data_IF_372865724098
#
_entry.id   IF_372865724098
#
_cell.length_a   1.000
_cell.length_b   1.000
_cell.length_c   1.000
_cell.angle_alpha   90.00
_cell.angle_beta   90.00
_cell.angle_gamma   90.00
#
_symmetry.space_group_name_H-M   'P 1'
#
loop_
_entity.id
_entity.type
_entity.pdbx_description
1 polymer ?
#
# COMPACT_ATOMS: atom_id res chain seq x y z
N UNK A 1 -5.87 -13.66 -14.59
CA UNK A 1 -5.31 -14.66 -14.03
C UNK A 1 -5.49 -16.01 -13.99
N UNK A 2 -4.47 -16.90 -14.20
CA UNK A 2 -4.79 -18.39 -13.92
C UNK A 2 -5.23 -18.31 -12.26
N UNK A 3 -6.06 -18.50 -11.72
CA UNK A 3 -6.80 -18.21 -10.46
C UNK A 3 -6.63 -20.26 -9.66
N UNK A 4 -5.96 -21.05 -10.48
CA UNK A 4 -5.58 -22.27 -9.92
C UNK A 4 -4.14 -22.21 -9.79
N UNK A 5 -3.00 -20.77 -9.60
CA UNK A 5 -1.99 -21.04 -9.66
C UNK A 5 -2.00 -20.84 -7.93
N UNK A 6 -0.05 -20.97 -7.29
CA UNK A 6 0.28 -20.66 -5.71
C UNK A 6 -0.44 -19.36 -5.61
N UNK A 7 -0.78 -18.06 -6.68
CA UNK A 7 -0.87 -17.06 -6.21
C UNK A 7 -2.21 -16.76 -5.72
N UNK A 8 -2.96 -18.17 -5.92
CA UNK A 8 -4.72 -17.88 -5.13
C UNK A 8 -4.68 -18.64 -3.95
N UNK A 9 -3.82 -19.10 -4.00
CA UNK A 9 -3.20 -19.91 -2.18
C UNK A 9 -2.57 -19.34 -1.25
N UNK A 10 -3.14 -18.79 -0.32
CA UNK A 10 -3.18 -18.24 0.58
C UNK A 10 -1.96 -18.81 1.80
N UNK A 11 -1.96 -20.22 1.71
CA UNK A 11 -0.49 -20.70 2.13
C UNK A 11 0.78 -20.47 1.78
N UNK A 12 0.53 -20.23 0.31
CA UNK A 12 1.47 -20.11 -0.14
C UNK A 12 2.24 -18.42 -0.54
N UNK A 13 0.46 -17.72 -0.82
CA UNK A 13 1.04 -15.88 -0.99
C UNK A 13 0.69 -15.31 -0.21
N UNK A 14 0.15 -15.32 1.38
CA UNK A 14 -0.43 -15.05 2.14
C UNK A 14 -1.47 -14.07 2.33
N UNK A 15 -1.94 -13.69 1.23
CA UNK A 15 -3.42 -13.20 0.82
C UNK A 15 -3.57 -13.21 -0.52
N UNK A 16 -4.77 -12.23 -0.42
CA UNK A 16 -4.53 -11.74 -1.87
C UNK A 16 -4.39 -10.14 -2.78
N UNK A 17 -5.08 -8.96 -3.16
CA UNK A 17 -4.57 -8.36 -3.18
C UNK A 17 -4.43 -7.10 -2.26
N UNK A 18 -3.94 -7.53 -0.86
CA UNK A 18 -3.72 -6.82 -0.16
C UNK A 18 -2.06 -6.68 -0.17
N UNK A 19 -1.92 -7.98 -0.08
CA UNK A 19 0.00 -8.61 0.28
C UNK A 19 0.26 -7.99 -1.47
N UNK A 20 -0.64 -8.62 -2.61
CA UNK A 20 -0.17 -7.96 -3.95
C UNK A 20 0.21 -6.91 -4.36
N UNK A 21 -1.25 -5.75 -4.02
CA UNK A 21 -0.99 -4.55 -4.26
C UNK A 21 -0.67 -3.20 -3.66
N UNK A 22 -1.38 -4.28 -2.67
CA UNK A 22 -1.63 -2.77 -1.01
C UNK A 22 -0.28 -2.64 -0.28
N UNK A 23 0.30 -3.59 -0.26
CA UNK A 23 2.14 -3.93 -0.08
C UNK A 23 2.37 -2.03 -0.61
N UNK A 24 2.58 -2.36 -2.19
CA UNK A 24 3.60 -1.13 -2.53
C UNK A 24 2.71 0.38 -2.16
N UNK A 25 1.72 0.63 -2.20
CA UNK A 25 0.78 1.45 -1.87
C UNK A 25 0.52 1.95 -0.17
N UNK A 26 1.10 0.87 0.57
CA UNK A 26 1.26 1.11 1.80
C UNK A 26 2.19 1.59 2.63
N UNK A 27 3.62 0.85 1.68
CA UNK A 27 4.61 1.18 1.53
C UNK A 27 5.40 2.66 1.31
N UNK A 28 4.59 2.99 -0.01
CA UNK A 28 4.56 4.58 -0.27
C UNK A 28 4.05 5.14 0.73
N UNK A 29 3.26 4.83 1.16
CA UNK A 29 2.55 6.34 2.06
C UNK A 29 3.42 6.83 3.18
N UNK A 30 3.40 5.34 3.80
CA UNK A 30 4.36 5.19 5.44
C UNK A 30 5.89 5.93 4.87
N UNK A 31 6.85 5.60 3.33
CA UNK A 31 7.53 6.20 3.22
C UNK A 31 7.33 7.69 3.10
N UNK A 32 6.66 8.20 2.42
CA UNK A 32 6.19 10.17 2.43
C UNK A 32 5.38 10.26 3.99
N UNK A 33 5.16 9.49 4.93
CA UNK A 33 4.61 9.99 6.53
C UNK A 33 5.89 9.48 7.04
N UNK A 34 7.29 9.15 6.56
CA UNK A 34 8.34 8.59 7.71
C UNK A 34 8.36 7.80 8.43
N UNK A 35 7.67 6.39 8.42
CA UNK A 35 7.07 5.60 9.07
C UNK A 35 6.42 5.67 10.53
N UNK A 36 5.52 6.37 10.89
CA UNK A 36 4.92 6.91 11.99
C UNK A 36 4.35 5.37 12.48
N UNK A 37 4.50 5.05 13.42
CA UNK A 37 3.85 3.54 14.16
C UNK A 37 2.32 3.61 14.51
N UNK A 38 2.24 2.55 13.65
CA UNK A 38 0.76 2.02 13.92
C UNK A 38 -0.07 1.99 15.56
N UNK A 39 -0.92 2.50 15.81
CA UNK A 39 -1.48 2.64 17.60
C UNK A 39 -2.48 1.53 17.54
N UNK A 40 -3.43 1.52 16.23
CA UNK A 40 -4.32 0.84 16.68
C UNK A 40 -4.83 0.59 14.19
N UNK A 41 -5.17 -0.61 14.43
CA UNK A 41 -5.59 -0.81 12.96
C UNK A 41 -7.14 -1.82 12.73
N UNK A 42 -7.99 -1.40 12.31
CA UNK A 42 -9.35 -1.81 11.95
C UNK A 42 -9.19 -2.47 10.24
N UNK A 43 -9.58 -3.67 10.13
CA UNK A 43 -9.84 -4.40 8.67
C UNK A 43 -10.71 -4.80 8.33
N UNK A 44 -10.57 -5.18 6.98
CA UNK A 44 -12.05 -6.11 6.87
C UNK A 44 -11.51 -6.84 4.79
N UNK A 45 -11.71 -7.75 5.19
CA UNK A 45 -11.60 -8.66 3.83
C UNK A 45 -12.83 -9.49 3.42
N UNK A 46 -12.91 -9.25 1.76
CA UNK A 46 -14.26 -10.31 0.80
C UNK A 46 -13.32 -10.97 -0.06
N UNK A 47 -14.07 -11.67 -0.35
CA UNK A 47 -14.07 -12.54 -1.43
C UNK A 47 -15.36 -13.03 -2.64
N UNK A 48 -16.31 -11.99 -2.55
CA UNK A 48 -17.84 -12.70 -3.02
C UNK A 48 -17.81 -12.81 -4.78
N UNK A 49 -16.75 -12.05 -5.17
CA UNK A 49 -16.73 -12.14 -6.78
C UNK A 49 -15.63 -12.91 -6.96
N UNK A 50 -14.14 -13.32 -6.49
CA UNK A 50 -13.51 -14.24 -6.93
C UNK A 50 -13.60 -15.27 -6.40
N UNK A 51 -14.29 -15.91 -5.10
CA UNK A 51 -15.00 -17.24 -4.81
C UNK A 51 -15.68 -17.25 -5.87
N UNK A 52 -17.04 -16.59 -6.47
CA UNK A 52 -17.35 -17.07 -7.54
C UNK A 52 -16.93 -17.99 -8.66
N UNK A 53 -16.16 -16.61 -9.10
CA UNK A 53 -14.76 -17.30 -10.23
C UNK A 53 -14.34 -18.30 -9.78
N UNK A 54 -13.66 -18.50 -8.59
CA UNK A 54 -12.70 -19.73 -8.26
C UNK A 54 -13.36 -21.06 -8.60
N UNK A 55 -14.87 -21.06 -8.20
CA UNK A 55 -16.03 -22.18 -8.08
C UNK A 55 -16.41 -22.55 -9.70
N UNK A 56 -16.64 -21.44 -10.53
CA UNK A 56 -17.44 -21.70 -11.74
C UNK A 56 -15.65 -22.40 -12.57
N UNK A 57 -14.86 -21.77 -12.37
CA UNK A 57 -13.86 -22.16 -12.94
C UNK A 57 -12.64 -24.32 -12.40
N UNK A 58 -13.12 -24.28 -11.16
CA UNK A 58 -12.62 -25.59 -10.37
C UNK A 58 -11.67 -25.14 -9.91
N UNK A 59 -10.95 -23.38 -9.83
CA UNK A 59 -9.82 -23.44 -9.05
C UNK A 59 -9.62 -23.68 -7.66
N UNK A 60 -8.88 -23.82 -6.66
CA UNK A 60 -8.99 -23.73 -5.54
C UNK A 60 -7.92 -22.44 -4.68
N UNK A 61 -8.47 -21.27 -5.30
CA UNK A 61 -8.21 -19.67 -4.40
C UNK A 61 -8.67 -20.17 -3.15
N UNK A 62 -8.00 -19.73 -2.47
CA UNK A 62 -8.11 -19.34 -1.05
C UNK A 62 -8.17 -17.43 -0.41
N UNK A 63 -7.79 -17.16 -1.41
CA UNK A 63 -7.56 -15.77 -0.77
C UNK A 63 -8.74 -14.82 -1.03
N UNK A 64 -8.97 -13.89 -0.49
CA UNK A 64 -9.59 -12.53 -0.76
C UNK A 64 -9.22 -11.81 -2.51
N UNK A 65 -10.96 -10.89 -2.41
CA UNK A 65 -10.74 -10.18 -3.66
C UNK A 65 -10.25 -9.05 -3.43
N UNK A 66 -10.89 -8.40 -2.42
CA UNK A 66 -10.69 -6.74 -2.00
C UNK A 66 -10.37 -7.17 -0.44
N UNK A 67 -9.50 -6.22 -0.05
CA UNK A 67 -9.19 -5.70 1.48
C UNK A 67 -9.10 -4.31 1.65
N UNK A 68 -10.14 -3.85 2.57
CA UNK A 68 -9.71 -2.43 3.23
C UNK A 68 -9.21 -2.16 4.65
N UNK A 69 -8.59 -1.31 4.74
CA UNK A 69 -7.98 -0.65 6.37
C UNK A 69 -7.89 0.61 6.77
N UNK A 70 -8.34 0.86 8.08
CA UNK A 70 -7.75 2.35 8.35
C UNK A 70 -6.99 2.09 9.80
N UNK A 71 -5.81 3.20 9.98
CA UNK A 71 -4.77 2.70 10.68
C UNK A 71 -5.00 4.44 11.41
N UNK A 72 -4.41 4.18 12.65
CA UNK A 72 -3.96 5.03 13.47
C UNK A 72 -2.81 5.27 13.87
N UNK A 73 -1.86 6.42 13.52
CA UNK A 73 -0.16 6.40 14.07
C UNK A 73 -0.15 7.63 15.01
N UNK A 74 0.65 7.15 15.44
CA UNK A 74 1.58 7.72 17.27
C UNK A 74 1.69 9.45 16.60
N UNK A 75 1.67 10.15 15.42
CA UNK A 75 1.94 10.83 15.15
C UNK A 75 0.48 11.40 15.12
N UNK A 76 -0.19 11.10 15.13
CA UNK A 76 -1.74 11.05 14.88
C UNK A 76 -2.11 11.64 13.66
N UNK A 77 -1.62 10.96 12.72
CA UNK A 77 -1.91 10.67 11.28
C UNK A 77 -3.35 9.66 11.25
N UNK A 78 -4.21 9.61 10.43
CA UNK A 78 -5.14 7.91 9.66
C UNK A 78 -4.53 7.97 8.84
N UNK A 79 -4.31 6.94 8.35
CA UNK A 79 -4.60 6.29 6.57
C UNK A 79 -5.46 5.36 6.68
N UNK A 80 -6.35 5.50 5.63
CA UNK A 80 -7.17 4.36 4.49
C UNK A 80 -6.44 3.90 3.33
N UNK A 81 -6.17 2.20 3.22
CA UNK A 81 -5.94 1.60 2.22
C UNK A 81 -7.23 0.99 1.96
N UNK A 82 -7.48 0.79 0.27
CA UNK A 82 -7.71 -0.54 -0.09
C UNK A 82 -7.10 -1.06 -1.11
N UNK A 83 -7.57 -2.44 -1.35
CA UNK A 83 -6.71 -3.06 -2.70
C UNK A 83 -7.83 -4.13 -2.99
N UNK A 84 -7.66 -4.26 -4.33
CA UNK A 84 -9.13 -5.40 -4.95
C UNK A 84 -8.16 -6.02 -6.21
N UNK A 85 -8.90 -7.03 -6.47
CA UNK A 85 -8.45 -7.41 -7.91
C UNK A 85 -9.90 -7.92 -8.71
N UNK A 86 -11.33 -7.63 -7.87
CA UNK A 86 -12.51 -7.46 -8.41
C UNK A 86 -13.15 -6.87 -8.16
N UNK A 87 -13.51 -5.52 -8.61
CA UNK A 87 -14.23 -4.72 -8.55
C UNK A 87 -15.13 -4.40 -9.67
N UNK A 88 -16.33 -3.93 -9.22
CA UNK A 88 -17.59 -3.48 -10.36
C UNK A 88 -17.17 -1.90 -10.33
N UNK A 89 -16.55 -1.54 -10.94
CA UNK A 89 -15.88 -0.13 -11.42
C UNK A 89 -15.65 0.04 -12.20
N UNK A 90 -15.34 1.00 -13.13
CA UNK A 90 -14.99 1.94 -14.64
C UNK A 90 -13.40 1.51 -15.14
N UNK A 91 -12.41 1.71 -13.90
CA UNK A 91 -11.30 1.75 -14.15
C UNK A 91 -10.54 0.05 -14.45
N UNK A 92 -9.71 -0.05 -15.22
CA UNK A 92 -8.78 -1.57 -15.01
C UNK A 92 -7.83 -1.53 -14.05
N UNK A 93 -7.23 -0.18 -13.83
CA UNK A 93 -6.11 -0.26 -13.28
C UNK A 93 -6.52 1.42 -12.07
N UNK A 94 -6.52 1.12 -11.14
CA UNK A 94 -6.65 2.14 -10.49
C UNK A 94 -5.42 2.47 -9.07
N UNK A 95 -4.70 3.26 -9.52
CA UNK A 95 -3.38 3.14 -8.45
C UNK A 95 -3.38 4.73 -7.86
N UNK A 96 -4.01 5.11 -6.57
CA UNK A 96 -3.64 6.31 -5.93
C UNK A 96 -2.79 6.56 -4.66
N UNK A 97 -1.90 7.73 -4.36
CA UNK A 97 -2.07 7.33 -2.88
C UNK A 97 -1.98 9.42 -2.40
N UNK A 98 -2.65 9.63 -1.38
CA UNK A 98 -2.89 11.10 -1.32
C UNK A 98 -2.96 11.25 -0.15
N UNK A 99 -1.88 12.24 0.69
CA UNK A 99 -1.75 12.82 1.53
C UNK A 99 -2.14 14.54 1.74
N UNK A 100 -3.03 14.34 3.23
CA UNK A 100 -3.84 15.92 3.15
C UNK A 100 -2.81 15.82 4.50
N UNK A 101 -1.74 17.06 4.60
CA UNK A 101 -1.17 17.92 5.25
C UNK A 101 -1.95 19.29 6.13
N UNK A 102 -1.37 19.42 7.08
CA UNK A 102 -2.00 21.00 7.16
C UNK A 102 -1.15 22.25 6.38
N UNK A 103 -0.33 21.98 5.82
CA UNK A 103 0.49 22.84 4.73
C UNK A 103 -0.07 22.79 3.36
N UNK A 104 -0.51 21.72 3.20
CA UNK A 104 -0.40 20.97 1.65
C UNK A 104 -1.07 19.86 1.49
N UNK A 105 -0.91 19.24 0.21
CA UNK A 105 -1.64 18.25 0.15
C UNK A 105 -0.81 17.33 -1.26
N UNK A 106 -0.73 15.92 -1.32
CA UNK A 106 -0.20 15.54 -2.15
C UNK A 106 -1.16 14.11 -3.17
N UNK A 107 -1.34 14.42 -4.83
CA UNK A 107 -1.60 13.31 -5.02
C UNK A 107 -0.84 12.65 -5.60
N UNK A 108 -0.77 11.22 -5.55
CA UNK A 108 0.70 10.91 -7.00
C UNK A 108 -0.79 9.46 -7.30
N UNK A 109 -0.85 9.48 -8.89
CA UNK A 109 -1.59 8.35 -9.48
C UNK A 109 -1.22 7.83 -10.94
N UNK A 110 -1.79 7.16 -11.24
CA UNK A 110 -1.31 6.64 -12.19
C UNK A 110 -1.67 7.15 -13.59
N UNK A 111 -1.46 6.98 -14.56
CA UNK A 111 -2.32 7.86 -15.80
C UNK A 111 -2.73 6.88 -16.84
N UNK A 112 -3.70 6.79 -17.23
CA UNK A 112 -4.53 5.89 -18.52
C UNK A 112 -4.28 4.70 -18.04
N UNK A 113 -4.37 3.91 -17.00
CA UNK A 113 -4.44 2.99 -16.14
C UNK A 113 -3.24 1.89 -16.88
N UNK A 114 -2.16 2.88 -16.98
CA UNK A 114 -0.49 2.49 -16.55
C UNK A 114 -0.01 2.57 -15.81
N UNK A 115 1.36 2.17 -15.83
CA UNK A 115 2.20 1.89 -14.64
C UNK A 115 3.16 3.69 -14.88
N UNK A 116 2.79 4.53 -15.27
CA UNK A 116 3.23 5.84 -16.08
C UNK A 116 2.44 6.43 -14.46
N UNK A 117 3.19 7.43 -13.35
CA UNK A 117 2.48 7.96 -12.53
C UNK A 117 2.77 9.40 -13.08
N UNK A 118 2.02 10.25 -12.39
CA UNK A 118 2.07 11.51 -12.12
C UNK A 118 1.78 12.52 -10.62
N UNK A 119 2.51 12.98 -10.25
CA UNK A 119 2.37 13.97 -8.81
C UNK A 119 2.06 15.76 -8.81
N UNK A 120 1.01 15.51 -7.82
CA UNK A 120 -0.01 16.75 -8.10
C UNK A 120 0.45 17.22 -6.55
N UNK A 121 0.97 18.67 -6.39
CA UNK A 121 0.81 19.13 -5.11
C UNK A 121 -0.03 20.37 -4.46
N UNK A 122 -0.82 20.44 -3.63
CA UNK A 122 -1.10 21.55 -3.63
C UNK A 122 -0.75 22.13 -2.16
N UNK A 123 -0.64 23.35 -2.15
CA UNK A 123 -0.23 24.45 -1.25
C UNK A 123 -1.12 25.73 -1.51
N UNK A 124 -0.64 26.62 -0.03
CA UNK A 124 -0.93 27.94 0.23
C UNK A 124 0.27 28.34 0.22
N UNK A 125 0.47 29.79 -0.53
CA UNK A 125 1.81 30.66 -0.77
C UNK A 125 0.88 31.68 -0.78
N UNK A 126 1.84 32.71 0.33
CA UNK A 126 1.19 34.27 0.30
C UNK A 126 -0.39 34.33 0.58
N UNK A 127 -1.22 33.42 0.69
CA UNK A 127 -2.81 33.79 0.80
C UNK A 127 -3.40 33.02 -0.46
N UNK A 128 -2.22 32.61 -1.33
CA UNK A 128 -2.69 32.45 -2.62
C UNK A 128 -3.14 30.47 -2.92
N UNK A 129 -3.44 30.10 -2.82
CA UNK A 129 -3.39 28.47 -3.51
C UNK A 129 -2.68 27.67 -5.02
N UNK A 130 -1.70 27.42 -4.87
CA UNK A 130 -1.23 26.77 -5.66
C UNK A 130 -1.36 25.24 -6.17
N UNK A 131 -1.79 24.86 -7.32
CA UNK A 131 -1.26 23.90 -7.82
C UNK A 131 -0.12 23.01 -8.51
N UNK A 132 0.21 22.59 -8.03
CA UNK A 132 1.69 21.91 -8.81
C UNK A 132 2.01 20.61 -9.13
N UNK A 133 2.01 20.20 -10.21
CA UNK A 133 2.33 19.76 -11.39
C UNK A 133 4.19 19.10 -11.21
N UNK A 134 4.37 17.95 -10.80
CA UNK A 134 5.77 17.37 -10.56
C UNK A 134 6.10 17.03 -12.12
N UNK A 135 7.22 17.37 -12.66
CA UNK A 135 7.79 17.05 -13.81
C UNK A 135 8.74 15.79 -13.81
N UNK A 136 8.97 15.42 -14.49
CA UNK A 136 10.27 14.27 -14.57
C UNK A 136 11.27 15.14 -14.24
N UNK A 137 12.12 14.21 -13.16
CA UNK A 137 13.68 14.90 -13.39
C UNK A 137 14.23 14.81 -14.71
N UNK A 138 15.67 15.94 -14.28
CA UNK A 138 16.38 15.83 -15.35
C UNK A 138 17.63 14.97 -15.19
N UNK A 139 17.33 14.35 -14.39
CA UNK A 139 18.34 12.84 -13.86
C UNK A 139 17.55 11.75 -13.61
N UNK A 140 18.59 10.96 -14.30
CA UNK A 140 18.41 9.21 -14.41
C UNK A 140 18.25 9.13 -12.94
N UNK A 141 16.98 8.33 -12.42
CA UNK A 141 16.92 7.74 -11.22
C UNK A 141 17.38 5.65 -11.54
N UNK A 142 18.15 5.93 -10.63
CA UNK A 142 18.57 4.27 -10.87
C UNK A 142 17.89 3.84 -10.39
N UNK A 143 17.51 2.28 -10.39
CA UNK A 143 16.81 1.07 -10.22
C UNK A 143 17.03 0.92 -9.08
N UNK A 144 16.37 0.18 -7.98
CA UNK A 144 16.37 -0.52 -6.54
C UNK A 144 17.32 -1.39 -6.37
N UNK A 145 17.82 -2.27 -7.93
CA UNK A 145 18.56 -3.43 -7.79
C UNK A 145 20.40 -2.53 -8.13
N UNK A 146 20.26 -1.39 -8.28
CA UNK A 146 21.74 -0.38 -8.57
C UNK A 146 21.95 -0.34 -7.39
N UNK A 147 20.76 0.59 -6.20
CA UNK A 147 21.33 0.70 -4.86
C UNK A 147 21.65 -0.16 -4.03
N UNK A 148 20.96 -1.71 -4.50
CA UNK A 148 21.15 -2.63 -3.36
C UNK A 148 22.93 -3.03 -3.66
N UNK A 149 23.49 -2.91 -5.09
CA UNK A 149 24.60 -3.27 -5.22
C UNK A 149 25.77 -2.04 -4.19
N UNK A 150 25.30 -1.15 -4.69
CA UNK A 150 25.69 0.39 -4.46
C UNK A 150 26.03 0.14 -2.88
N UNK A 151 25.08 -0.19 -1.95
CA UNK A 151 25.28 0.29 -0.67
C UNK A 151 26.04 -1.02 -0.36
N UNK A 152 25.98 -2.20 -1.27
CA UNK A 152 27.40 -3.00 -0.75
C UNK A 152 28.73 -2.73 -0.88
N UNK A 153 28.87 -2.18 -1.86
CA UNK A 153 29.91 -1.67 -2.74
C UNK A 153 30.60 -0.50 -1.70
N UNK A 154 30.14 0.42 -0.86
CA UNK A 154 29.94 1.39 -0.26
C UNK A 154 30.35 1.32 1.35
N UNK A 155 29.55 -0.26 1.68
CA UNK A 155 29.50 -0.17 3.04
C UNK A 155 28.32 0.68 3.82
N UNK A 156 27.53 1.09 2.98
CA UNK A 156 26.21 1.54 3.60
C UNK A 156 25.11 1.09 3.56
N UNK A 157 23.87 1.82 4.58
CA UNK A 157 23.10 1.01 4.85
C UNK A 157 21.97 0.67 3.43
N UNK A 158 20.84 0.43 3.01
CA UNK A 158 20.11 0.54 2.28
C UNK A 158 19.11 1.32 2.47
N UNK A 159 18.40 2.05 1.57
CA UNK A 159 17.72 3.10 1.37
C UNK A 159 16.08 2.44 1.94
N UNK A 160 15.69 1.57 1.69
CA UNK A 160 14.45 0.39 1.88
C UNK A 160 14.69 -0.78 3.01
N UNK A 161 15.31 -0.42 4.23
CA UNK A 161 15.54 -0.96 5.66
C UNK A 161 14.68 -2.35 5.83
N UNK A 162 15.49 -3.47 6.27
CA UNK A 162 14.37 -5.02 6.95
C UNK A 162 13.34 -4.20 7.96
N UNK A 163 14.03 -2.90 8.75
CA UNK A 163 12.88 -2.78 9.85
C UNK A 163 11.46 -1.77 9.26
N UNK A 164 11.55 -1.09 8.08
CA UNK A 164 10.51 -0.65 7.26
C UNK A 164 9.91 -1.71 7.01
N UNK A 165 10.66 -2.57 5.94
CA UNK A 165 9.53 -3.91 5.61
C UNK A 165 8.93 -4.70 6.15
N UNK A 166 9.59 -4.97 7.59
CA UNK A 166 8.87 -5.45 8.69
C UNK A 166 7.69 -4.79 9.05
N UNK A 167 7.88 -3.72 9.78
CA UNK A 167 6.65 -2.82 9.48
C UNK A 167 5.30 -2.51 9.18
N UNK A 168 5.63 -2.87 7.76
CA UNK A 168 4.52 -2.66 6.37
C UNK A 168 3.88 -4.21 6.63
N UNK A 169 4.06 -5.14 7.02
CA UNK A 169 4.41 -6.88 7.21
C UNK A 169 3.21 -6.47 8.38
N UNK A 170 3.13 -6.30 9.27
CA UNK A 170 3.19 -6.18 10.31
C UNK A 170 1.48 -5.44 10.66
N UNK A 171 1.71 -4.30 9.81
CA UNK A 171 0.32 -3.88 9.87
C UNK A 171 -0.48 -4.46 8.48
N UNK A 172 0.09 -4.98 7.55
CA UNK A 172 -1.05 -5.96 6.71
C UNK A 172 -1.34 -7.27 7.55
N UNK A 173 -0.55 -7.73 7.90
CA UNK A 173 -1.36 -8.76 9.19
C UNK A 173 -1.84 -8.22 10.23
N UNK A 174 -1.59 -7.22 10.58
CA UNK A 174 -2.86 -6.24 11.74
C UNK A 174 -4.26 -5.99 10.80
N UNK A 175 -4.27 -5.96 9.33
CA UNK A 175 -5.49 -6.01 8.71
C UNK A 175 -6.26 -6.95 8.57
N UNK A 176 -5.63 -8.55 8.32
CA UNK A 176 -6.44 -9.75 8.46
C UNK A 176 -6.90 -9.83 9.40
N UNK A 177 -5.60 -9.62 11.03
CA UNK A 177 -6.34 -9.58 12.03
C UNK A 177 -7.23 -9.09 12.55
N UNK A 178 -7.29 -7.81 12.41
CA UNK A 178 -8.25 -7.41 12.32
C UNK A 178 -10.20 -7.73 11.46
N UNK A 179 -9.76 -8.25 10.32
CA UNK A 179 -11.01 -8.85 10.10
C UNK A 179 -10.92 -9.80 10.00
N UNK A 180 -10.51 -11.18 10.66
CA UNK A 180 -11.17 -12.25 11.43
C UNK A 180 -11.32 -12.23 12.44
N UNK A 181 -11.27 -11.17 13.74
CA UNK A 181 -11.49 -10.80 15.14
C UNK A 181 -12.54 -9.64 14.98
N UNK A 182 -12.94 -9.23 13.61
CA UNK A 182 -14.02 -8.20 13.54
C UNK A 182 -13.45 -7.10 14.67
N UNK A 183 -12.65 -6.46 15.04
CA UNK A 183 -12.43 -5.83 16.04
C UNK A 183 -11.24 -4.62 15.58
N UNK A 184 -11.20 -3.43 15.89
CA UNK A 184 -10.18 -2.93 16.24
C UNK A 184 -8.66 -4.02 16.82
N UNK A 185 -7.46 -3.66 16.07
CA UNK A 185 -6.09 -4.53 16.84
C UNK A 185 -5.21 -3.45 17.39
N UNK A 186 -5.33 -3.14 18.67
CA UNK A 186 -4.60 -2.65 18.84
C UNK A 186 -3.11 -2.82 19.13
N UNK A 187 -1.89 -1.78 18.55
CA UNK A 187 -0.63 -1.93 18.06
C UNK A 187 0.04 -0.87 19.66
N UNK A 188 0.23 -1.79 21.11
CA UNK A 188 0.69 -1.61 21.72
C UNK A 188 2.48 -1.28 21.57
N UNK A 189 3.33 0.15 22.23
CA UNK A 189 4.21 0.37 22.52
C UNK A 189 5.25 -0.55 22.72
N UNK A 190 6.47 -1.51 22.04
CA UNK A 190 7.19 -1.57 22.34
C UNK A 190 7.74 -1.14 23.52
N UNK A 191 7.86 -1.63 24.92
CA UNK A 191 8.49 -0.38 26.06
C UNK A 191 10.30 -0.64 25.50
N UNK A 192 10.50 1.13 25.49
CA UNK A 192 11.98 1.14 25.09
C UNK A 192 12.81 0.52 25.84
#
# INVERSE_FOLDING_TARGET
RNLDSWFGRKALSGGGPLIDLGVHRLDLALWLMGYPRPVWILGGTYDPIGSTLAREQGSGMDVEDLAVGLIQFDNGAMLSIEASWNANISERELMETRLLGTKGGLVQRNLEETYKFEAELYAEHNGAHFDMRLHSLNQPVHPAMYHLVDSILKGQPHLATGEEGALVMDILDGIYKSAAERRPIEVLPTAS
#
